data_IF_339301626423
#
_entry.id   IF_339301626423
#
_cell.length_a   1.000
_cell.length_b   1.000
_cell.length_c   1.000
_cell.angle_alpha   90.00
_cell.angle_beta   90.00
_cell.angle_gamma   90.00
#
_symmetry.space_group_name_H-M   'P 1'
#
loop_
_entity.id
_entity.type
_entity.pdbx_description
1 polymer ?
#
# COMPACT_ATOMS: atom_id res chain seq x y z
N UNK A 1 -0.86 -20.97 8.36
CA UNK A 1 -1.97 -20.15 8.69
C UNK A 1 -3.24 -21.05 9.23
N UNK A 2 -3.71 -21.83 8.75
CA UNK A 2 -4.62 -22.92 9.50
C UNK A 2 -4.28 -23.72 10.34
N UNK A 3 -3.01 -23.84 10.68
CA UNK A 3 -2.12 -24.50 11.85
C UNK A 3 -1.99 -23.85 13.12
N UNK A 4 -2.17 -22.62 13.10
CA UNK A 4 -1.83 -21.75 14.51
C UNK A 4 -3.59 -21.75 15.36
N UNK A 5 -4.42 -21.80 14.72
CA UNK A 5 -5.69 -21.99 15.80
C UNK A 5 -6.43 -20.89 14.58
N UNK A 6 -7.62 -21.43 14.87
CA UNK A 6 -9.29 -20.29 14.10
C UNK A 6 -8.86 -18.70 14.36
N UNK A 7 -8.35 -18.18 15.23
CA UNK A 7 -8.39 -16.83 15.85
C UNK A 7 -7.22 -16.16 15.34
N UNK A 8 -5.82 -17.12 14.89
CA UNK A 8 -4.87 -16.61 14.16
C UNK A 8 -5.29 -16.17 12.10
N UNK A 9 -6.14 -17.44 12.09
CA UNK A 9 -6.65 -17.83 10.61
C UNK A 9 -7.37 -16.03 10.80
N UNK A 10 -8.54 -16.02 11.80
CA UNK A 10 -9.20 -14.86 10.96
C UNK A 10 -8.53 -13.35 11.37
N UNK A 11 -7.79 -13.41 12.28
CA UNK A 11 -7.23 -11.95 12.34
C UNK A 11 -6.40 -11.79 11.31
N UNK A 12 -5.49 -12.62 10.35
CA UNK A 12 -4.42 -12.70 9.66
C UNK A 12 -5.52 -12.17 8.63
N UNK A 13 -6.59 -12.87 8.05
CA UNK A 13 -7.95 -12.91 7.16
C UNK A 13 -8.33 -11.54 7.09
N UNK A 14 -8.48 -10.67 7.68
CA UNK A 14 -8.71 -9.54 7.82
C UNK A 14 -7.89 -8.64 8.14
N UNK A 15 -6.46 -8.72 7.92
CA UNK A 15 -5.23 -8.07 7.92
C UNK A 15 -4.92 -7.72 6.66
N UNK A 16 -4.88 -9.06 6.02
CA UNK A 16 -5.09 -9.27 4.88
C UNK A 16 -5.80 -8.55 3.47
N UNK A 17 -6.88 -8.29 3.82
CA UNK A 17 -8.29 -7.64 3.17
C UNK A 17 -7.68 -6.02 3.42
N UNK A 18 -7.37 -5.45 4.91
CA UNK A 18 -7.15 -4.22 5.20
C UNK A 18 -5.75 -4.26 4.29
N UNK A 19 -4.67 -4.73 4.04
CA UNK A 19 -3.82 -4.64 3.41
C UNK A 19 -4.20 -4.51 1.98
N UNK A 20 -5.19 -5.20 1.45
CA UNK A 20 -5.67 -5.01 0.06
C UNK A 20 -6.06 -3.46 -0.20
N UNK A 21 -6.49 -2.71 0.66
CA UNK A 21 -7.26 -1.16 0.27
C UNK A 21 -5.98 -0.57 0.27
N UNK A 22 -4.79 -0.68 0.87
CA UNK A 22 -3.76 -0.25 1.22
C UNK A 22 -2.96 -0.22 -0.18
N UNK A 23 -2.72 -1.37 -0.65
CA UNK A 23 -2.14 -1.43 -1.93
C UNK A 23 -3.37 -0.71 -3.25
N UNK A 24 -4.45 -0.44 -3.33
CA UNK A 24 -5.01 -0.27 -4.58
C UNK A 24 -4.77 1.42 -4.81
N UNK A 25 -4.66 1.90 -4.40
CA UNK A 25 -4.22 3.89 -4.25
C UNK A 25 -2.76 3.09 -4.89
N UNK A 26 -1.67 2.19 -4.21
CA UNK A 26 -0.47 2.29 -4.44
C UNK A 26 -0.56 1.70 -6.39
N UNK A 27 -1.30 1.23 -6.74
CA UNK A 27 -1.58 0.65 -7.91
C UNK A 27 -1.66 1.78 -9.33
N UNK A 28 -3.34 2.65 -8.50
CA UNK A 28 -3.79 3.67 -9.31
C UNK A 28 -2.71 4.65 -9.27
N UNK A 29 -1.98 5.11 -8.54
CA UNK A 29 -1.07 6.07 -8.74
C UNK A 29 0.10 5.68 -9.30
N UNK A 30 0.83 4.44 -9.60
CA UNK A 30 1.27 3.74 -11.07
C UNK A 30 1.07 3.74 -12.21
N UNK A 31 -0.39 3.19 -12.29
CA UNK A 31 -1.09 3.71 -13.26
C UNK A 31 -1.27 4.96 -14.43
N UNK A 32 -1.31 6.29 -13.14
CA UNK A 32 -1.14 7.04 -13.59
C UNK A 32 -0.05 7.83 -13.95
N UNK A 33 1.32 7.41 -13.15
CA UNK A 33 2.35 7.78 -13.55
C UNK A 33 2.82 6.65 -15.05
N UNK A 34 2.43 5.94 -15.02
CA UNK A 34 2.87 5.36 -16.10
C UNK A 34 2.00 5.75 -17.41
N UNK A 35 1.07 6.20 -17.21
CA UNK A 35 0.02 7.04 -18.59
C UNK A 35 1.04 8.38 -18.65
N UNK A 36 1.38 9.06 -18.15
CA UNK A 36 1.97 10.25 -18.12
C UNK A 36 3.27 10.25 -18.68
N UNK A 37 3.97 9.49 -17.77
CA UNK A 37 5.59 9.24 -18.63
C UNK A 37 5.33 8.72 -19.98
N UNK A 38 4.16 7.53 -19.95
CA UNK A 38 4.29 6.94 -21.59
C UNK A 38 3.93 8.34 -22.76
N UNK A 39 3.39 9.52 -22.43
CA UNK A 39 2.74 10.83 -22.74
C UNK A 39 4.01 11.66 -22.83
N UNK A 40 5.13 11.57 -22.14
CA UNK A 40 6.00 12.60 -22.29
C UNK A 40 7.15 11.84 -23.26
N UNK A 41 7.48 10.72 -23.08
CA UNK A 41 7.68 9.90 -24.22
C UNK A 41 7.52 10.21 -25.41
N UNK A 42 5.92 10.10 -25.77
CA UNK A 42 5.67 10.49 -27.02
C UNK A 42 5.69 11.45 -27.46
N UNK A 43 6.23 12.58 -26.32
CA UNK A 43 6.40 14.32 -27.20
C UNK A 43 7.55 13.83 -26.92
N UNK A 44 8.45 13.35 -26.74
CA UNK A 44 9.84 13.74 -26.80
C UNK A 44 10.57 14.38 -25.71
N UNK A 45 9.14 14.65 -24.61
CA UNK A 45 9.86 15.36 -23.47
C UNK A 45 10.74 14.54 -22.53
N UNK A 46 11.67 13.65 -22.46
CA UNK A 46 12.60 13.42 -21.68
C UNK A 46 12.86 13.88 -20.52
N UNK A 47 12.91 15.11 -20.43
CA UNK A 47 13.45 16.13 -19.63
C UNK A 47 12.08 16.13 -18.53
N UNK A 48 10.95 15.66 -18.43
CA UNK A 48 9.31 15.34 -17.59
C UNK A 48 9.42 14.36 -17.04
N UNK A 49 9.89 13.46 -17.39
CA UNK A 49 9.55 12.08 -16.78
C UNK A 49 10.42 12.00 -15.30
N UNK A 50 11.59 12.31 -14.38
CA UNK A 50 12.06 12.53 -13.61
C UNK A 50 10.79 13.14 -12.60
N UNK A 51 10.62 14.36 -13.01
CA UNK A 51 9.72 14.97 -12.60
C UNK A 51 8.13 14.50 -12.17
N UNK A 52 7.48 13.24 -13.32
CA UNK A 52 6.55 12.64 -12.80
C UNK A 52 6.51 11.80 -12.31
N UNK A 53 7.83 10.81 -12.07
CA UNK A 53 8.13 9.79 -11.38
C UNK A 53 8.10 10.67 -9.67
N UNK A 54 9.03 11.48 -9.44
CA UNK A 54 9.17 12.10 -7.84
C UNK A 54 7.56 12.55 -7.67
N UNK A 55 6.83 13.46 -8.46
CA UNK A 55 5.61 13.52 -8.22
C UNK A 55 4.74 12.30 -8.05
N UNK A 56 4.90 11.07 -8.31
CA UNK A 56 4.07 9.84 -8.48
C UNK A 56 4.42 9.52 -6.86
N UNK A 57 5.67 9.16 -6.50
CA UNK A 57 6.24 9.22 -5.49
C UNK A 57 6.03 9.63 -4.41
N UNK A 58 6.18 11.03 -4.45
CA UNK A 58 5.57 11.97 -3.43
C UNK A 58 4.04 11.90 -2.91
N UNK A 59 2.91 12.19 -3.99
CA UNK A 59 1.62 11.13 -3.63
C UNK A 59 1.51 9.96 -3.29
N UNK A 60 2.14 8.80 -3.50
CA UNK A 60 2.19 7.61 -2.68
C UNK A 60 2.79 7.72 -1.33
N UNK A 61 3.63 8.57 -1.03
CA UNK A 61 4.18 8.18 0.09
C UNK A 61 3.15 9.36 1.04
N UNK A 62 2.41 10.63 0.65
CA UNK A 62 1.26 10.60 1.31
C UNK A 62 0.22 9.76 1.46
N UNK A 63 -0.24 9.27 0.56
CA UNK A 63 -1.39 8.88 0.65
C UNK A 63 -0.79 7.44 1.51
N UNK A 64 -0.30 6.48 1.22
CA UNK A 64 -0.22 4.96 1.96
C UNK A 64 0.46 5.59 3.05
N UNK A 65 1.12 6.44 3.24
CA UNK A 65 1.84 6.95 4.53
C UNK A 65 0.45 7.87 5.63
N UNK A 66 -0.10 8.38 5.12
CA UNK A 66 -1.71 8.73 5.78
C UNK A 66 -2.53 7.66 5.72
N UNK A 67 -2.69 6.36 4.96
CA UNK A 67 -3.96 5.43 5.37
C UNK A 67 -2.73 4.51 6.51
N UNK A 68 -1.89 4.49 6.30
CA UNK A 68 -0.96 3.52 7.32
C UNK A 68 -1.13 4.16 9.19
N UNK A 69 -1.00 5.49 8.77
CA UNK A 69 -1.27 6.54 10.20
C UNK A 69 -2.50 5.90 10.88
N UNK A 70 -3.48 6.15 9.63
CA UNK A 70 -4.87 6.10 10.34
C UNK A 70 -5.01 4.30 10.47
N UNK A 71 -4.67 3.23 9.77
CA UNK A 71 -5.14 1.82 10.49
C UNK A 71 -3.83 1.87 11.78
N UNK A 72 -2.99 2.35 11.91
CA UNK A 72 -1.95 2.91 13.54
C UNK A 72 -2.85 3.13 14.38
N UNK A 73 -3.40 4.22 14.40
CA UNK A 73 -4.25 5.27 15.09
C UNK A 73 -5.59 5.10 15.71
N UNK A 74 -6.08 3.70 14.45
CA UNK A 74 -7.75 3.05 14.86
C UNK A 74 -7.13 1.69 14.77
N UNK A 75 -6.51 1.25 14.94
CA UNK A 75 -5.91 -0.63 14.42
C UNK A 75 -7.31 -1.12 15.68
N UNK A 76 -7.07 -1.21 16.84
CA UNK A 76 -7.99 -1.87 17.84
C UNK A 76 -9.37 -1.56 17.39
N UNK A 77 -9.63 -0.32 16.87
CA UNK A 77 -10.69 -0.06 17.11
C UNK A 77 -11.90 -0.58 15.40
N UNK A 78 -10.95 -0.49 14.21
CA UNK A 78 -11.15 -1.74 13.01
C UNK A 78 -10.93 -3.01 13.34
N UNK A 79 -9.85 -3.34 13.73
CA UNK A 79 -10.16 -4.63 14.29
C UNK A 79 -11.13 -5.50 15.41
N UNK A 80 -11.78 -4.24 15.83
CA UNK A 80 -12.86 -4.57 16.81
C UNK A 80 -13.77 -4.85 16.38
N UNK A 81 -14.11 -4.06 15.04
CA UNK A 81 -15.32 -4.00 14.22
C UNK A 81 -15.49 -5.67 13.33
N UNK A 82 -14.48 -6.16 12.77
CA UNK A 82 -14.78 -7.23 12.45
C UNK A 82 -14.37 -8.55 13.33
N UNK A 83 -13.22 -8.33 14.70
CA UNK A 83 -13.31 -9.70 15.39
C UNK A 83 -13.97 -9.58 16.48
N UNK A 84 -14.97 -9.08 16.53
CA UNK A 84 -16.38 -9.29 17.55
C UNK A 84 -15.68 -9.50 19.45
N UNK A 85 -15.01 -8.21 19.66
CA UNK A 85 -14.50 -8.53 21.35
C UNK A 85 -13.35 -9.73 21.64
N UNK A 86 -13.33 -10.17 20.63
CA UNK A 86 -11.63 -11.34 20.47
C UNK A 86 -10.17 -10.81 21.20
N UNK A 87 -10.08 -10.27 21.98
CA UNK A 87 -8.63 -9.44 22.95
C UNK A 87 -7.47 -10.26 22.26
N UNK A 88 -7.72 -11.71 22.24
CA UNK A 88 -6.19 -12.44 21.48
C UNK A 88 -5.94 -12.12 20.03
N UNK A 89 -6.88 -12.42 19.52
CA UNK A 89 -7.10 -11.82 17.95
C UNK A 89 -6.93 -10.91 17.39
N UNK A 90 -7.50 -9.56 18.34
CA UNK A 90 -7.12 -7.98 18.27
C UNK A 90 -5.37 -8.01 18.72
N UNK A 91 -4.66 -8.57 19.53
CA UNK A 91 -3.60 -8.23 19.60
C UNK A 91 -2.73 -9.12 18.57
N UNK A 92 -2.99 -10.03 18.17
CA UNK A 92 -2.13 -10.93 17.29
C UNK A 92 -2.10 -9.87 15.91
N UNK A 93 -3.45 -9.62 15.62
CA UNK A 93 -3.39 -8.69 14.06
C UNK A 93 -2.88 -7.48 14.30
N UNK A 94 -2.49 -6.21 15.79
CA UNK A 94 -1.89 -5.29 15.83
C UNK A 94 -0.52 -5.67 15.65
N UNK A 95 -0.32 -6.80 16.09
CA UNK A 95 1.34 -6.78 16.10
C UNK A 95 1.72 -7.20 14.81
N UNK A 96 0.65 -7.94 13.89
CA UNK A 96 1.18 -8.18 12.44
C UNK A 96 1.15 -6.68 11.83
N UNK A 97 0.07 -6.02 11.34
CA UNK A 97 -0.38 -4.66 11.28
C UNK A 97 1.28 -4.00 11.44
N UNK A 98 1.49 -3.76 12.55
CA UNK A 98 2.94 -2.52 13.07
C UNK A 98 4.16 -3.39 11.97
N UNK A 99 4.10 -4.49 11.99
CA UNK A 99 5.48 -4.88 11.10
C UNK A 99 5.32 -4.77 9.96
N UNK A 100 3.94 -5.16 9.29
CA UNK A 100 3.76 -5.13 8.01
C UNK A 100 3.69 -3.97 7.29
N UNK A 101 2.76 -3.09 7.82
CA UNK A 101 2.64 -1.49 7.45
C UNK A 101 3.56 -0.53 6.76
N UNK A 102 4.91 -0.83 7.49
CA UNK A 102 6.20 0.03 7.18
C UNK A 102 6.06 -0.51 5.67
N UNK A 103 6.21 -2.00 5.33
CA UNK A 103 6.71 -2.23 4.26
C UNK A 103 5.90 -1.70 2.90
N UNK A 104 4.39 -1.83 3.11
CA UNK A 104 3.68 -0.96 1.84
C UNK A 104 4.08 0.52 1.07
N UNK A 105 4.81 1.04 2.17
CA UNK A 105 5.86 2.76 1.30
C UNK A 105 6.31 2.66 0.73
N UNK A 106 7.47 1.51 0.95
CA UNK A 106 8.69 1.19 0.05
C UNK A 106 8.04 0.13 -1.06
N UNK A 107 6.93 -0.71 -0.69
CA UNK A 107 6.06 -1.32 -2.36
C UNK A 107 5.57 -0.37 -3.08
N UNK A 108 4.56 0.79 -2.32
CA UNK A 108 4.21 1.61 -2.81
C UNK A 108 5.07 2.49 -4.16
N UNK A 109 6.70 2.81 -3.45
CA UNK A 109 7.63 3.31 -4.32
C UNK A 109 7.98 2.78 -5.37
N UNK A 110 8.21 1.19 -5.24
CA UNK A 110 8.44 0.44 -6.33
C UNK A 110 7.60 0.30 -7.02
N UNK A 111 6.41 0.30 -6.85
CA UNK A 111 5.71 0.19 -7.90
C UNK A 111 5.32 1.22 -8.93
N UNK A 112 5.54 2.49 -8.48
CA UNK A 112 6.12 3.60 -9.14
C UNK A 112 7.11 3.68 -9.76
N UNK A 113 8.35 3.37 -9.67
CA UNK A 113 9.63 3.05 -10.20
C UNK A 113 9.39 2.32 -11.14
N UNK A 114 9.04 1.13 -11.10
CA UNK A 114 8.82 0.04 -12.24
C UNK A 114 7.71 0.29 -13.14
N UNK A 115 6.44 1.22 -12.91
CA UNK A 115 5.52 2.13 -13.65
C UNK A 115 6.55 2.75 -14.73
N UNK A 116 7.06 3.54 -14.46
CA UNK A 116 8.20 4.76 -14.71
C UNK A 116 9.06 3.63 -16.06
N UNK A 117 9.74 2.86 -15.54
CA UNK A 117 10.62 2.45 -16.42
C UNK A 117 9.84 1.80 -17.61
N UNK A 118 8.48 0.56 -17.21
CA UNK A 118 7.85 0.27 -18.04
C UNK A 118 7.46 1.10 -18.92
N UNK A 119 7.21 2.41 -18.89
CA UNK A 119 6.52 3.31 -19.40
C UNK A 119 7.65 4.12 -20.41
N UNK A 120 8.98 3.99 -20.05
CA UNK A 120 9.69 4.30 -20.77
C UNK A 120 10.48 3.62 -22.00
N UNK A 121 10.12 1.70 -21.77
CA UNK A 121 10.83 1.16 -22.59
C UNK A 121 12.46 0.45 -21.67
N UNK A 122 12.82 1.25 -20.97
CA UNK A 122 14.21 0.55 -20.73
C UNK A 122 14.34 -0.56 -19.71
#
# INVERSE_FOLDING_TARGET
VNSYGSQVAAAYGIAAQLWTYIQMPALAIGAAVSSMAAQNVGAGRWDRIGRVAASGVGFNLVLTGALVALLWVFDRSILGLFLSSDSAAIDIAAHINTVASWSFILFGITIVLFATVRATGA
#
